data_IF_375005903795
#
_entry.id   IF_375005903795
#
_cell.length_a   1.000
_cell.length_b   1.000
_cell.length_c   1.000
_cell.angle_alpha   90.00
_cell.angle_beta   90.00
_cell.angle_gamma   90.00
#
_symmetry.space_group_name_H-M   'P 1'
#
loop_
_entity.id
_entity.type
_entity.pdbx_description
1 polymer ?
#
# COMPACT_ATOMS: atom_id res chain seq x y z
N UNK A 1 15.91 -4.11 -15.97
CA UNK A 1 14.33 -5.10 -15.86
C UNK A 1 13.89 -5.11 -14.13
N UNK A 2 14.24 -4.28 -13.58
CA UNK A 2 13.31 -4.16 -12.11
C UNK A 2 12.01 -3.60 -12.28
N UNK A 3 11.05 -4.05 -12.32
CA UNK A 3 9.24 -3.57 -11.80
C UNK A 3 9.05 -3.59 -10.17
N UNK A 4 9.01 -2.13 -9.95
CA UNK A 4 8.41 -2.07 -8.44
C UNK A 4 7.20 -2.46 -8.14
N UNK A 5 6.99 -3.57 -7.99
CA UNK A 5 5.55 -3.87 -7.87
C UNK A 5 5.37 -4.94 -6.81
N UNK A 6 4.39 -5.40 -6.00
CA UNK A 6 4.24 -6.08 -5.06
C UNK A 6 5.41 -6.17 -4.14
N UNK A 7 5.65 -7.54 -3.53
CA UNK A 7 7.28 -7.47 -3.28
C UNK A 7 8.20 -7.01 -3.29
N UNK A 8 8.68 -6.63 -4.31
CA UNK A 8 9.65 -5.67 -5.09
C UNK A 8 9.56 -4.64 -4.73
N UNK A 9 9.09 -3.83 -4.42
CA UNK A 9 8.85 -2.47 -3.61
C UNK A 9 9.60 -2.36 -2.73
N UNK A 10 9.90 -3.45 -1.53
CA UNK A 10 10.27 -3.04 -0.21
C UNK A 10 12.00 -2.92 -0.37
N UNK A 11 12.23 -4.24 -1.15
CA UNK A 11 14.45 -3.93 -1.78
C UNK A 11 14.39 -3.00 -2.47
N UNK A 12 13.66 -2.30 -3.55
CA UNK A 12 13.97 -1.42 -4.12
C UNK A 12 13.78 0.37 -3.72
N UNK A 13 12.51 0.67 -2.59
CA UNK A 13 12.64 1.15 -1.72
C UNK A 13 13.65 1.49 -0.61
N UNK A 14 14.21 0.10 0.03
CA UNK A 14 15.09 0.20 0.36
C UNK A 14 16.61 0.58 -0.42
N UNK A 15 16.73 -0.12 -1.13
CA UNK A 15 17.91 0.31 -1.72
C UNK A 15 18.45 2.18 -2.13
N UNK A 16 16.87 2.58 -2.27
CA UNK A 16 17.01 3.95 -2.43
C UNK A 16 17.32 5.19 -1.19
N UNK A 17 17.51 4.07 -0.14
CA UNK A 17 17.35 4.84 1.04
C UNK A 17 16.77 4.67 1.97
N UNK A 18 15.12 4.55 1.27
CA UNK A 18 13.61 4.45 2.19
C UNK A 18 13.21 3.06 2.93
N UNK A 19 14.05 2.32 3.47
CA UNK A 19 14.01 1.10 4.08
C UNK A 19 12.80 1.41 5.31
N UNK A 20 11.86 0.25 5.40
CA UNK A 20 10.99 0.52 5.94
C UNK A 20 11.58 0.86 7.68
N UNK A 21 10.83 0.99 8.66
CA UNK A 21 9.44 1.08 8.47
C UNK A 21 8.87 2.65 8.19
N UNK A 22 7.95 2.41 7.66
CA UNK A 22 7.40 3.93 7.24
C UNK A 22 5.97 4.24 7.77
N UNK A 23 6.05 6.17 8.03
CA UNK A 23 5.20 6.63 8.88
C UNK A 23 3.96 6.34 8.07
N UNK A 24 3.22 6.64 7.02
CA UNK A 24 2.36 6.56 6.05
C UNK A 24 2.98 5.87 4.92
N UNK A 25 1.94 5.45 4.36
CA UNK A 25 1.69 4.60 2.91
C UNK A 25 0.38 4.65 2.06
N UNK A 26 0.20 5.44 1.01
CA UNK A 26 -0.70 5.48 0.53
C UNK A 26 -0.93 4.80 -1.11
N UNK A 27 -2.19 4.11 -1.76
CA UNK A 27 -2.35 3.34 -2.78
C UNK A 27 -3.51 3.40 -2.60
N UNK A 28 -3.89 3.15 -4.40
CA UNK A 28 -5.20 2.46 -5.05
C UNK A 28 -5.05 0.96 -4.91
N UNK A 29 -4.12 0.28 -4.81
CA UNK A 29 -4.27 -0.98 -5.64
C UNK A 29 -3.68 -2.02 -4.60
N UNK A 30 -4.38 -3.14 -4.38
CA UNK A 30 -3.98 -4.20 -3.61
C UNK A 30 -2.54 -4.57 -3.57
N UNK A 31 -1.96 -4.45 -4.78
CA UNK A 31 -0.78 -5.00 -4.69
C UNK A 31 0.51 -4.47 -4.43
N UNK A 32 -0.13 -3.06 -3.80
CA UNK A 32 0.87 -2.94 -2.39
C UNK A 32 0.56 -3.34 -0.88
N UNK A 33 0.04 -4.29 -1.03
CA UNK A 33 -0.23 -5.02 0.43
C UNK A 33 1.07 -5.19 1.50
N UNK A 34 2.31 -5.09 0.15
CA UNK A 34 3.54 -5.72 1.20
C UNK A 34 3.65 -3.88 1.41
N UNK A 35 3.55 -3.13 1.47
CA UNK A 35 4.04 -1.47 0.75
C UNK A 35 2.92 -1.37 2.48
N UNK A 36 1.74 -1.65 2.60
CA UNK A 36 1.08 -1.22 3.92
C UNK A 36 1.30 -2.09 5.29
N UNK A 37 1.79 -3.25 4.99
CA UNK A 37 2.34 -4.18 5.97
C UNK A 37 3.78 -3.84 6.65
N UNK A 38 4.13 -2.86 6.33
CA UNK A 38 5.58 -2.36 6.26
C UNK A 38 5.12 -0.98 6.93
N UNK A 39 3.62 -0.34 7.00
CA UNK A 39 4.09 0.72 7.30
C UNK A 39 2.61 1.27 8.82
N UNK A 40 3.43 2.32 9.35
CA UNK A 40 2.86 2.26 10.47
C UNK A 40 1.24 2.51 10.66
N UNK A 41 1.22 3.42 9.55
CA UNK A 41 -0.16 4.32 9.04
C UNK A 41 -0.82 3.72 7.31
N UNK A 42 -1.57 4.06 6.62
CA UNK A 42 -1.88 3.67 5.15
C UNK A 42 -3.38 3.94 5.59
N UNK A 43 -3.36 4.70 3.86
CA UNK A 43 -4.88 4.96 3.37
C UNK A 43 -5.00 4.57 2.02
N UNK A 44 -6.15 3.91 1.78
CA UNK A 44 -6.61 4.04 0.20
C UNK A 44 -7.25 4.58 -0.84
N UNK A 45 -6.57 5.24 -1.63
CA UNK A 45 -6.77 6.51 -2.75
C UNK A 45 -8.13 6.06 -3.95
N UNK A 46 -9.17 6.33 -3.72
CA UNK A 46 -10.13 6.12 -4.47
C UNK A 46 -9.98 4.69 -5.05
N UNK A 47 -9.78 3.71 -4.32
CA UNK A 47 -9.93 2.24 -4.64
C UNK A 47 -11.18 1.75 -5.03
N UNK A 48 -10.94 0.65 -5.91
CA UNK A 48 -12.08 -0.04 -6.45
C UNK A 48 -12.69 -1.06 -5.57
N UNK A 49 -14.28 -1.30 -5.50
CA UNK A 49 -14.55 -1.92 -4.54
C UNK A 49 -13.94 -3.37 -3.89
N UNK A 50 -13.32 -3.97 -5.30
CA UNK A 50 -12.80 -5.16 -5.01
C UNK A 50 -11.65 -4.95 -4.26
N UNK A 51 -10.81 -4.09 -4.39
CA UNK A 51 -9.48 -3.51 -3.89
C UNK A 51 -9.54 -3.37 -2.57
N UNK A 52 -10.46 -2.68 -2.18
CA UNK A 52 -10.55 -2.32 -0.82
C UNK A 52 -11.10 -3.62 -0.22
N UNK A 53 -12.09 -4.18 -0.35
CA UNK A 53 -12.15 -5.61 0.36
C UNK A 53 -11.35 -6.75 0.49
N UNK A 54 -10.27 -6.49 -0.34
CA UNK A 54 -8.92 -7.70 -0.33
C UNK A 54 -8.21 -7.18 0.38
N UNK A 55 -7.83 -5.56 0.41
CA UNK A 55 -6.96 -4.90 1.51
C UNK A 55 -7.48 -5.11 2.85
N UNK A 56 -9.00 -4.94 2.98
CA UNK A 56 -9.45 -5.01 4.55
C UNK A 56 -9.35 -6.31 5.31
N UNK A 57 -9.35 -7.52 4.47
CA UNK A 57 -9.22 -8.50 4.54
C UNK A 57 -8.13 -9.50 5.23
N UNK A 58 -7.10 -8.69 3.80
CA UNK A 58 -5.95 -9.19 4.24
C UNK A 58 -4.80 -8.64 5.29
N UNK A 59 -5.42 -7.66 6.04
CA UNK A 59 -4.79 -7.18 6.94
C UNK A 59 -5.55 -6.77 8.01
N UNK A 60 -7.05 -7.73 8.04
CA UNK A 60 -7.73 -7.52 9.02
C UNK A 60 -8.51 -6.30 9.57
N UNK A 61 -8.39 -5.19 9.05
CA UNK A 61 -8.23 -4.15 9.44
C UNK A 61 -9.16 -3.31 8.95
N UNK A 62 -10.51 -2.23 9.04
CA UNK A 62 -11.01 -1.36 8.32
C UNK A 62 -10.03 -0.10 7.64
N UNK A 63 -10.20 0.16 6.07
CA UNK A 63 -9.72 0.92 5.47
C UNK A 63 -9.85 2.63 5.91
N UNK A 64 -8.62 3.54 5.60
CA UNK A 64 -8.88 5.02 5.62
C UNK A 64 -9.60 4.78 4.10
N UNK A 65 -10.68 5.32 3.24
CA UNK A 65 -10.62 5.78 2.38
C UNK A 65 -10.66 7.57 2.29
N UNK A 66 -9.41 7.98 1.32
CA UNK A 66 -9.63 8.98 0.25
C UNK A 66 -10.20 9.25 -1.03
N UNK A 67 -11.33 9.63 -0.57
CA UNK A 67 -11.57 10.09 -2.24
C UNK A 67 -10.47 11.01 -2.75
N UNK A 68 -10.39 10.82 -3.88
CA UNK A 68 -9.37 12.13 -4.55
C UNK A 68 -10.19 11.85 -6.28
N UNK A 69 -10.20 13.39 -6.17
CA UNK A 69 -10.79 14.10 -7.67
C UNK A 69 -12.39 13.08 -8.24
N UNK A 70 -13.21 13.20 -7.73
CA UNK A 70 -14.66 12.75 -8.25
C UNK A 70 -15.22 13.72 -8.98
#
# INVERSE_FOLDING_TARGET
>A
DQHCLGANKIPMLAARGFAPPWAMAYTDHHADLPLLRHSAQWCLVSPTADCLQRIETALATRAQVLAWRQ
#
